data_IF_041301335498
#
_entry.id   IF_041301335498
#
_cell.length_a   1.000
_cell.length_b   1.000
_cell.length_c   1.000
_cell.angle_alpha   90.00
_cell.angle_beta   90.00
_cell.angle_gamma   90.00
#
_symmetry.space_group_name_H-M   'P 1'
#
loop_
_entity.id
_entity.type
_entity.pdbx_description
1 polymer ?
#
# COMPACT_ATOMS: atom_id res chain seq x y z
N UNK A 1 -15.32 14.60 27.32
CA UNK A 1 -13.94 14.93 26.72
C UNK A 1 -13.89 14.48 25.09
N UNK A 2 -13.76 15.32 24.34
CA UNK A 2 -13.66 15.30 22.69
C UNK A 2 -13.29 13.77 21.99
N UNK A 3 -13.98 12.86 21.17
CA UNK A 3 -13.82 11.79 20.84
C UNK A 3 -14.44 12.55 18.78
N UNK A 4 -13.88 13.75 18.73
CA UNK A 4 -13.35 13.86 17.70
C UNK A 4 -12.09 13.78 16.85
N UNK A 5 -11.71 12.43 16.58
CA UNK A 5 -10.38 12.66 15.94
C UNK A 5 -10.89 12.39 14.23
N UNK A 6 -10.85 13.55 13.97
CA UNK A 6 -10.98 13.72 12.46
C UNK A 6 -10.22 12.65 11.66
N UNK A 7 -11.25 11.72 11.47
CA UNK A 7 -10.37 10.52 10.46
C UNK A 7 -10.43 11.05 8.93
N UNK A 8 -9.99 12.29 9.13
CA UNK A 8 -9.17 12.74 7.39
C UNK A 8 -8.90 11.41 6.78
N UNK A 9 -9.37 11.32 5.73
CA UNK A 9 -8.78 10.58 4.56
C UNK A 9 -7.64 10.54 4.20
N UNK A 10 -7.16 12.23 4.32
CA UNK A 10 -5.50 12.90 4.54
C UNK A 10 -4.63 12.13 5.81
N UNK A 11 -5.54 11.99 6.69
CA UNK A 11 -4.87 11.26 8.52
C UNK A 11 -4.42 9.91 8.34
N UNK A 12 -5.65 9.18 7.60
CA UNK A 12 -4.73 8.16 7.40
C UNK A 12 -4.02 7.67 5.60
N UNK A 13 -3.94 8.17 4.96
CA UNK A 13 -2.67 8.47 4.30
C UNK A 13 -1.38 8.56 4.93
N UNK A 14 -1.32 9.64 5.41
CA UNK A 14 -0.39 9.81 6.51
C UNK A 14 0.33 9.07 7.40
N UNK A 15 -0.54 8.32 7.70
CA UNK A 15 -0.31 7.09 9.01
C UNK A 15 0.05 5.85 7.95
N UNK A 16 -0.37 5.47 6.59
CA UNK A 16 0.18 4.94 5.89
C UNK A 16 1.69 5.37 5.57
N UNK A 17 1.76 6.64 5.21
CA UNK A 17 3.09 6.68 4.48
C UNK A 17 3.93 6.77 5.32
N UNK A 18 3.46 7.39 7.02
CA UNK A 18 4.10 6.94 7.83
C UNK A 18 4.81 5.57 8.29
N UNK A 19 3.97 4.54 8.28
CA UNK A 19 4.21 3.21 8.35
C UNK A 19 4.90 2.89 7.18
N UNK A 20 5.09 3.37 5.88
CA UNK A 20 6.03 2.76 4.63
C UNK A 20 7.09 3.28 4.88
N UNK A 21 7.05 4.90 5.34
CA UNK A 21 8.72 5.57 5.78
C UNK A 21 9.16 4.38 7.06
N UNK A 22 8.17 4.53 8.15
CA UNK A 22 8.73 3.71 8.90
C UNK A 22 9.46 2.42 8.39
N UNK A 23 8.93 1.72 7.68
CA UNK A 23 9.62 0.44 6.94
C UNK A 23 10.21 0.68 5.88
N UNK A 24 10.64 1.75 5.47
CA UNK A 24 11.81 2.52 4.59
C UNK A 24 13.11 2.77 5.98
N UNK A 25 12.73 3.31 6.96
CA UNK A 25 13.55 4.11 8.20
C UNK A 25 14.20 2.14 8.09
N UNK A 26 13.43 1.63 8.73
CA UNK A 26 13.72 0.34 9.14
C UNK A 26 14.79 -0.57 8.25
N UNK A 27 14.27 0.12 6.97
CA UNK A 27 15.78 -0.41 5.98
C UNK A 27 16.99 0.37 5.73
N UNK A 28 16.44 1.84 6.09
CA UNK A 28 17.96 2.63 6.11
C UNK A 28 18.83 2.71 6.93
N UNK A 29 18.38 1.82 8.57
CA UNK A 29 19.12 1.26 9.48
C UNK A 29 19.67 0.10 9.35
N UNK A 30 19.69 -0.70 8.43
CA UNK A 30 20.02 -1.90 7.63
C UNK A 30 21.25 -1.51 6.32
N UNK A 31 20.96 -0.23 6.21
CA UNK A 31 22.09 -0.26 4.77
C UNK A 31 21.88 1.09 4.02
N UNK A 32 21.60 1.97 4.21
CA UNK A 32 21.46 3.31 2.97
C UNK A 32 22.02 3.04 1.98
N UNK A 33 22.33 2.04 0.52
CA UNK A 33 22.32 2.21 -0.72
C UNK A 33 21.10 1.65 -1.55
N UNK A 34 21.41 1.78 -2.66
CA UNK A 34 20.89 1.03 -4.13
C UNK A 34 21.23 0.12 -4.18
N UNK A 35 21.59 -1.44 -3.35
CA UNK A 35 22.23 -2.47 -3.86
C UNK A 35 20.60 -3.61 -3.28
N UNK A 36 20.52 -4.25 -4.56
CA UNK A 36 20.20 -6.04 -4.45
C UNK A 36 20.09 -6.37 -3.07
N UNK A 37 19.66 -5.99 -2.09
CA UNK A 37 19.43 -6.62 -0.73
C UNK A 37 18.28 -7.46 -0.67
N UNK A 38 18.11 -8.80 -0.72
CA UNK A 38 17.13 -9.82 -0.31
C UNK A 38 16.37 -9.14 0.55
N UNK A 39 14.96 -9.05 0.72
CA UNK A 39 13.52 -9.03 1.07
C UNK A 39 13.96 -10.15 2.62
N UNK A 40 13.72 -9.81 3.92
CA UNK A 40 13.83 -11.16 4.83
C UNK A 40 12.05 -11.70 4.85
N UNK A 41 11.97 -12.76 5.31
CA UNK A 41 11.08 -13.82 5.12
C UNK A 41 9.93 -12.74 5.94
N UNK A 42 10.41 -12.10 6.87
CA UNK A 42 9.48 -11.36 8.03
C UNK A 42 8.78 -10.00 6.97
N UNK A 43 9.57 -9.21 6.30
CA UNK A 43 9.37 -8.40 5.36
C UNK A 43 8.20 -8.83 4.48
N UNK A 44 8.94 -9.71 4.04
CA UNK A 44 7.90 -10.81 2.47
C UNK A 44 6.36 -10.90 2.94
N UNK A 45 6.37 -11.58 4.35
CA UNK A 45 5.14 -11.37 4.80
C UNK A 45 4.26 -10.23 5.07
N UNK A 46 4.86 -9.42 5.86
CA UNK A 46 4.65 -8.23 5.60
C UNK A 46 4.05 -7.21 4.62
N UNK A 47 4.62 -7.32 3.35
CA UNK A 47 4.25 -6.99 1.81
C UNK A 47 3.69 -7.84 1.73
N UNK A 48 3.59 -9.03 1.56
CA UNK A 48 2.24 -9.61 1.01
C UNK A 48 0.69 -9.60 2.26
N UNK A 49 0.97 -9.54 3.89
CA UNK A 49 -0.56 -8.66 3.83
C UNK A 49 -0.58 -7.55 4.10
N UNK A 50 -0.17 -6.38 3.40
CA UNK A 50 -0.59 -5.00 2.89
C UNK A 50 -0.91 -5.23 1.77
N UNK A 51 -0.33 -6.21 1.01
CA UNK A 51 -0.70 -6.16 -0.59
C UNK A 51 -2.63 -6.67 -0.59
N UNK A 52 -2.49 -7.85 0.22
CA UNK A 52 -3.45 -8.48 0.38
C UNK A 52 -5.17 -7.79 1.24
N UNK A 53 -4.51 -6.81 2.08
CA UNK A 53 -5.61 -5.81 2.87
C UNK A 53 -5.37 -4.70 1.53
N UNK A 54 -5.00 -3.76 0.68
CA UNK A 54 -4.83 -2.98 -0.19
C UNK A 54 -6.13 -3.35 -0.92
N UNK A 55 -6.21 -4.44 -1.83
CA UNK A 55 -6.85 -5.13 -2.83
C UNK A 55 -8.22 -5.48 -2.36
N UNK A 56 -8.66 -6.14 -0.70
CA UNK A 56 -9.70 -5.98 -0.31
C UNK A 56 -10.29 -4.46 -0.43
N UNK A 57 -9.40 -3.53 0.30
CA UNK A 57 -9.70 -2.22 0.87
C UNK A 57 -10.34 -1.57 -0.61
N UNK A 58 -8.92 -1.73 -1.85
CA UNK A 58 -10.06 -1.41 -2.84
C UNK A 58 -11.48 -1.55 -3.64
N UNK A 59 -11.15 -2.89 -3.58
CA UNK A 59 -12.55 -3.37 -3.94
C UNK A 59 -13.91 -3.29 -3.24
N UNK A 60 -13.75 -3.10 -1.92
CA UNK A 60 -14.79 -2.43 -1.12
C UNK A 60 -15.22 -0.83 -1.15
N UNK A 61 -13.95 -0.59 -1.33
CA UNK A 61 -14.03 1.58 -1.73
C UNK A 61 -15.10 1.53 -3.22
N UNK A 62 -14.61 0.64 -4.17
CA UNK A 62 -15.13 0.57 -5.19
C UNK A 62 -17.11 -0.30 -4.84
N UNK A 63 -17.47 -0.68 -4.27
CA UNK A 63 -18.48 -1.38 -3.99
C UNK A 63 -19.21 -0.04 -2.82
N UNK A 64 -18.40 0.09 -1.97
CA UNK A 64 -19.30 1.36 -1.08
C UNK A 64 -19.81 2.35 -1.90
N UNK A 65 -18.70 3.24 -3.01
CA UNK A 65 -19.22 4.16 -3.78
C UNK A 65 -20.69 3.73 -4.05
N UNK A 66 -20.90 2.18 -4.77
CA UNK A 66 -21.59 2.04 -6.14
C UNK A 66 -22.88 2.07 -4.96
N UNK A 67 -23.19 1.63 -3.62
CA UNK A 67 -23.85 1.43 -2.90
C UNK A 67 -24.43 2.91 -2.29
N UNK A 68 -23.23 3.74 -1.91
CA UNK A 68 -24.17 5.20 -1.56
C UNK A 68 -24.88 5.60 -2.61
N UNK A 69 -24.04 5.46 -4.04
CA UNK A 69 -24.79 6.23 -5.27
C UNK A 69 -26.22 5.56 -5.07
N UNK A 70 -26.78 4.18 -5.14
CA UNK A 70 -27.85 3.57 -4.80
C UNK A 70 -28.91 4.57 -4.07
N UNK A 71 -28.22 4.63 -3.31
CA UNK A 71 -29.31 5.37 -1.65
C UNK A 71 -29.46 6.51 -1.38
N UNK A 72 -28.46 7.78 -2.02
CA UNK A 72 -29.09 8.52 -2.25
C UNK A 72 -29.05 9.38 -3.48
N UNK A 73 -30.32 10.61 -2.98
CA UNK A 73 -31.14 11.78 -4.03
C UNK A 73 -30.25 12.13 -5.27
N UNK A 74 -30.63 11.93 -6.21
CA UNK A 74 -30.12 12.25 -7.70
C UNK A 74 -28.74 13.60 -7.67
N UNK A 75 -29.00 14.87 -6.93
CA UNK A 75 -28.21 15.69 -6.54
C UNK A 75 -27.21 15.60 -5.92
N UNK A 76 -26.75 14.75 -5.09
CA UNK A 76 -25.72 14.41 -4.11
C UNK A 76 -24.65 12.92 -4.96
N UNK A 77 -25.33 12.83 -5.85
CA UNK A 77 -24.71 11.46 -6.54
C UNK A 77 -23.11 12.02 -7.11
N UNK A 78 -23.02 13.52 -7.35
CA UNK A 78 -21.65 13.72 -8.44
C UNK A 78 -20.94 13.82 -6.95
N UNK A 79 -21.44 14.23 -5.74
CA UNK A 79 -20.62 14.73 -4.69
C UNK A 79 -19.93 13.30 -4.34
N UNK A 80 -20.17 12.35 -4.82
CA UNK A 80 -19.65 10.80 -3.88
C UNK A 80 -18.52 10.33 -4.94
N UNK A 81 -17.33 10.75 -4.54
CA UNK A 81 -15.98 10.03 -5.40
C UNK A 81 -14.95 9.44 -4.19
N UNK A 82 -14.65 8.07 -4.21
CA UNK A 82 -13.88 7.97 -3.74
C UNK A 82 -13.36 7.26 -4.21
N UNK A 83 -12.81 7.92 -5.64
CA UNK A 83 -11.74 7.68 -6.34
C UNK A 83 -10.47 8.22 -6.19
N UNK A 84 -10.23 8.81 -5.18
CA UNK A 84 -8.59 9.35 -4.58
C UNK A 84 -8.13 8.31 -3.38
N UNK A 85 -9.51 7.55 -2.85
CA UNK A 85 -9.20 6.57 -2.20
C UNK A 85 -8.69 5.46 -3.17
N UNK A 86 -9.42 5.04 -3.78
CA UNK A 86 -8.83 3.72 -5.07
C UNK A 86 -7.71 4.12 -5.81
N UNK A 87 -7.35 5.24 -5.93
CA UNK A 87 -6.08 5.06 -6.51
C UNK A 87 -5.09 5.26 -5.39
N UNK A 88 -4.79 5.67 -3.87
CA UNK A 88 -4.24 5.39 -3.23
C UNK A 88 -4.07 4.02 -3.27
N UNK A 89 -5.41 3.12 -2.73
CA UNK A 89 -4.44 1.67 -2.97
C UNK A 89 -4.59 0.73 -4.07
N UNK A 90 -4.05 1.33 -5.17
CA UNK A 90 -3.99 0.92 -5.97
C UNK A 90 -2.55 1.14 -6.57
N UNK A 91 -2.14 2.72 -6.03
CA UNK A 91 -0.42 3.05 -5.60
C UNK A 91 0.17 1.99 -4.73
N UNK A 92 -0.16 2.04 -3.40
CA UNK A 92 0.63 0.87 -2.43
C UNK A 92 0.45 -0.52 -3.05
N UNK A 93 -0.59 -1.19 -3.78
CA UNK A 93 -0.88 -2.55 -4.85
C UNK A 93 0.52 -1.97 -5.02
N UNK A 94 1.00 -1.42 -6.23
CA UNK A 94 1.77 -1.05 -7.46
C UNK A 94 2.89 -1.12 -6.84
N UNK A 95 3.02 -0.52 -5.65
CA UNK A 95 4.33 -0.60 -4.62
C UNK A 95 4.75 -1.91 -4.08
N UNK A 96 3.81 -2.80 -3.86
CA UNK A 96 4.12 -3.50 -2.81
C UNK A 96 4.49 -5.00 -3.83
N UNK A 97 3.77 -5.24 -5.43
CA UNK A 97 3.88 -5.99 -6.02
C UNK A 97 5.67 -5.44 -7.04
N UNK A 98 5.62 -4.35 -7.12
CA UNK A 98 7.53 -3.86 -7.44
C UNK A 98 8.84 -3.96 -6.40
N UNK A 99 8.18 -3.89 -4.81
CA UNK A 99 9.50 -4.63 -3.58
C UNK A 99 9.31 -6.10 -4.22
N UNK A 100 8.46 -7.04 -4.38
CA UNK A 100 8.63 -8.13 -4.52
C UNK A 100 8.67 -9.07 -5.93
N UNK A 101 8.77 -8.16 -7.00
CA UNK A 101 9.73 -8.32 -8.05
C UNK A 101 11.18 -8.36 -7.87
N UNK A 102 11.17 -6.93 -7.37
CA UNK A 102 12.76 -6.83 -7.24
C UNK A 102 13.40 -7.62 -6.10
N UNK A 103 12.65 -8.09 -5.48
CA UNK A 103 13.56 -9.13 -4.36
C UNK A 103 13.95 -10.33 -4.78
N UNK A 104 12.87 -10.72 -6.01
CA UNK A 104 13.14 -12.02 -6.61
C UNK A 104 14.41 -11.97 -7.70
N UNK A 105 13.93 -10.59 -8.45
CA UNK A 105 15.41 -10.50 -8.89
C UNK A 105 16.50 -10.50 -8.45
N UNK A 106 17.10 -9.72 -7.29
CA UNK A 106 18.29 -10.02 -6.72
C UNK A 106 18.58 -11.63 -5.97
N UNK A 107 17.32 -12.03 -6.21
CA UNK A 107 17.88 -13.63 -5.98
C UNK A 107 18.31 -14.09 -6.99
N UNK A 108 17.50 -13.83 -7.59
CA UNK A 108 18.12 -14.06 -9.71
C UNK A 108 19.75 -14.38 -9.74
N UNK A 109 19.98 -12.76 -9.93
CA UNK A 109 21.58 -11.73 -9.84
C UNK A 109 22.33 -12.36 -8.82
N UNK A 110 21.72 -12.93 -7.17
CA UNK A 110 22.86 -13.93 -6.38
C UNK A 110 23.28 -14.94 -6.85
N UNK A 111 21.92 -15.81 -7.42
CA UNK A 111 22.16 -17.42 -8.11
C UNK A 111 23.27 -17.59 -9.00
N UNK A 112 23.01 -16.37 -10.02
CA UNK A 112 23.70 -16.27 -11.13
C UNK A 112 24.79 -15.65 -10.98
N UNK A 113 25.58 -15.35 -10.13
CA UNK A 113 26.74 -14.69 -9.58
C UNK A 113 27.61 -16.25 -8.71
N UNK A 114 26.74 -17.09 -8.22
CA UNK A 114 27.44 -18.18 -7.30
C UNK A 114 28.06 -19.25 -8.58
N UNK A 115 27.34 -19.45 -9.95
CA UNK A 115 27.34 -20.02 -10.96
C UNK A 115 28.53 -19.82 -11.62
N UNK A 116 29.24 -19.09 -11.57
CA UNK A 116 30.13 -18.32 -12.28
C UNK A 116 31.49 -18.23 -11.67
#
# INVERSE_FOLDING_TARGET
>A
ASLSRDLSTAGLLQNFQTLLKEGDLSLSQLGGATSSTRLSAEDIDRVCCVLTASEYCLSTADQLEAKLKEKISRGLKDMVNLSPESDAFRKVISTCVALLVQDVQAGCETALATMN
#
